data_IF_390355824023
#
_entry.id   IF_390355824023
#
_cell.length_a   1.000
_cell.length_b   1.000
_cell.length_c   1.000
_cell.angle_alpha   90.00
_cell.angle_beta   90.00
_cell.angle_gamma   90.00
#
_symmetry.space_group_name_H-M   'P 1'
#
loop_
_entity.id
_entity.type
_entity.pdbx_description
1 polymer ?
#
# COMPACT_ATOMS: atom_id res chain seq x y z
N UNK A 1 61.75 -32.42 -48.65
CA UNK A 1 61.67 -32.54 -47.35
C UNK A 1 61.39 -30.54 -47.10
N UNK A 2 60.37 -30.50 -46.18
CA UNK A 2 59.72 -29.15 -45.65
C UNK A 2 59.77 -28.27 -46.55
N UNK A 3 58.02 -28.20 -47.08
CA UNK A 3 57.15 -27.56 -46.01
C UNK A 3 57.18 -25.90 -46.52
N UNK A 4 56.26 -25.43 -47.30
CA UNK A 4 55.05 -24.27 -47.58
C UNK A 4 54.92 -23.10 -46.91
N UNK A 5 55.28 -21.82 -46.55
CA UNK A 5 54.90 -20.95 -46.37
C UNK A 5 52.84 -20.46 -46.81
N UNK A 6 52.39 -20.86 -45.68
CA UNK A 6 51.06 -20.27 -45.93
C UNK A 6 50.21 -19.33 -44.72
N UNK A 7 50.25 -18.25 -44.98
CA UNK A 7 49.50 -16.92 -44.27
C UNK A 7 48.47 -16.98 -44.46
N UNK A 8 47.66 -17.32 -43.22
CA UNK A 8 46.07 -17.62 -43.12
C UNK A 8 46.03 -16.04 -42.73
N UNK A 9 45.23 -15.40 -43.21
CA UNK A 9 44.73 -13.83 -42.69
C UNK A 9 43.08 -14.39 -41.81
N UNK A 10 42.98 -14.59 -41.02
CA UNK A 10 41.93 -15.19 -40.21
C UNK A 10 40.93 -13.61 -39.75
N UNK A 11 39.48 -13.38 -40.43
CA UNK A 11 39.35 -12.58 -40.33
C UNK A 11 38.76 -12.70 -39.23
N UNK A 12 38.57 -12.18 -37.92
CA UNK A 12 37.42 -12.49 -36.70
C UNK A 12 36.33 -11.34 -37.19
N UNK A 13 35.12 -12.05 -37.33
CA UNK A 13 34.11 -10.97 -37.13
C UNK A 13 33.42 -11.06 -35.71
N UNK A 14 33.56 -10.09 -34.89
CA UNK A 14 33.29 -10.04 -33.70
C UNK A 14 31.35 -9.84 -34.42
N UNK A 15 30.68 -10.43 -33.78
CA UNK A 15 28.90 -10.32 -34.16
C UNK A 15 29.05 -9.46 -32.30
N UNK A 16 28.52 -8.10 -32.49
CA UNK A 16 28.29 -7.46 -31.34
C UNK A 16 26.87 -8.06 -30.77
N UNK A 17 26.55 -8.95 -29.90
CA UNK A 17 25.28 -9.28 -29.34
C UNK A 17 24.07 -7.86 -28.55
N UNK A 18 23.59 -7.11 -29.33
CA UNK A 18 23.11 -6.38 -28.40
C UNK A 18 22.01 -7.24 -27.14
N UNK A 19 22.31 -6.92 -26.12
CA UNK A 19 22.22 -7.30 -25.01
C UNK A 19 20.35 -6.32 -25.38
N UNK A 20 19.34 -6.73 -25.55
CA UNK A 20 18.17 -5.88 -25.61
C UNK A 20 18.19 -5.79 -23.57
N UNK A 21 18.30 -4.67 -22.96
CA UNK A 21 18.02 -4.13 -22.17
C UNK A 21 16.05 -3.96 -22.01
N UNK A 22 15.61 -5.04 -21.44
CA UNK A 22 14.31 -5.44 -21.56
C UNK A 22 14.09 -4.08 -20.54
N UNK A 23 13.40 -2.79 -20.77
CA UNK A 23 13.07 -1.86 -20.19
C UNK A 23 11.58 -2.24 -19.47
N UNK A 24 11.33 -2.22 -18.10
CA UNK A 24 10.42 -2.89 -17.62
C UNK A 24 8.86 -1.92 -18.42
N UNK A 25 8.33 -2.89 -18.85
CA UNK A 25 7.03 -2.18 -20.00
C UNK A 25 6.09 -1.57 -18.40
N UNK A 26 5.57 -0.30 -18.64
CA UNK A 26 4.88 0.20 -17.98
C UNK A 26 2.93 0.26 -18.45
N UNK A 27 2.67 -0.05 -17.78
CA UNK A 27 1.21 0.21 -18.50
C UNK A 27 0.38 1.12 -18.02
N UNK A 28 -0.37 2.37 -18.37
CA UNK A 28 -0.75 3.58 -17.82
C UNK A 28 -2.31 2.92 -16.99
N UNK A 29 -3.25 1.73 -18.33
CA UNK A 29 -3.97 1.49 -17.67
C UNK A 29 -4.51 0.02 -18.59
N UNK A 30 -5.07 -0.78 -17.96
CA UNK A 30 -6.20 -2.05 -18.79
C UNK A 30 -5.40 -3.28 -17.95
N UNK A 31 -4.63 -3.33 -17.03
CA UNK A 31 -3.67 -4.75 -15.84
C UNK A 31 -4.72 -4.89 -15.01
N UNK A 32 -4.67 -5.89 -15.02
CA UNK A 32 -5.31 -6.83 -13.58
C UNK A 32 -4.62 -6.31 -12.39
N UNK A 33 -5.45 -6.57 -11.07
CA UNK A 33 -4.67 -6.32 -9.96
C UNK A 33 -4.67 -7.57 -9.45
N UNK A 34 -3.28 -8.24 -8.96
CA UNK A 34 -2.62 -8.91 -8.33
C UNK A 34 -2.64 -9.09 -6.77
N UNK A 35 -3.77 -10.10 -5.92
CA UNK A 35 -3.79 -9.85 -4.68
C UNK A 35 -1.83 -10.50 -4.19
N UNK A 36 -1.62 -10.11 -2.94
CA UNK A 36 -0.51 -10.89 -2.30
C UNK A 36 -0.73 -10.94 -0.70
N UNK A 37 0.25 -12.10 0.14
CA UNK A 37 -0.11 -12.59 0.70
C UNK A 37 0.80 -11.80 1.72
N UNK A 38 1.16 -10.97 2.82
CA UNK A 38 2.27 -10.55 3.41
C UNK A 38 2.74 -11.28 4.41
N UNK A 39 1.88 -12.09 4.84
CA UNK A 39 2.47 -12.76 6.70
C UNK A 39 1.57 -12.76 7.24
N UNK A 40 1.98 -13.64 8.36
CA UNK A 40 0.78 -13.50 9.41
C UNK A 40 1.45 -13.03 11.06
N UNK A 41 0.56 -12.36 11.56
CA UNK A 41 0.68 -11.87 13.17
C UNK A 41 0.16 -12.56 14.10
N UNK A 42 0.71 -12.85 15.59
CA UNK A 42 0.19 -13.56 16.46
C UNK A 42 -0.68 -12.55 17.31
N UNK A 43 -1.99 -12.64 17.95
CA UNK A 43 -2.62 -11.97 18.69
C UNK A 43 -2.50 -12.26 19.96
N UNK A 44 -2.45 -11.25 21.07
CA UNK A 44 -2.31 -11.52 22.71
C UNK A 44 -3.38 -12.26 23.36
N UNK A 45 -4.26 -12.91 22.48
CA UNK A 45 -5.30 -13.74 23.09
C UNK A 45 -5.09 -15.26 22.34
N UNK A 46 -3.89 -14.98 21.35
CA UNK A 46 -3.66 -16.34 20.72
C UNK A 46 -3.88 -16.62 19.28
N UNK A 47 -4.72 -15.54 18.97
CA UNK A 47 -5.51 -16.19 17.42
C UNK A 47 -4.30 -15.20 16.67
N UNK A 48 -4.62 -15.17 15.07
CA UNK A 48 -3.65 -15.04 14.45
C UNK A 48 -4.53 -14.16 13.14
N UNK A 49 -4.02 -12.99 12.64
CA UNK A 49 -3.73 -12.01 11.73
C UNK A 49 -3.33 -12.73 10.04
N UNK A 50 -4.25 -12.92 9.23
CA UNK A 50 -3.62 -13.32 8.09
C UNK A 50 -3.63 -12.08 7.04
N UNK A 51 -2.33 -11.60 7.03
CA UNK A 51 -2.09 -9.72 6.43
C UNK A 51 -2.45 -9.82 5.05
N UNK A 52 -2.65 -8.97 4.13
CA UNK A 52 -2.65 -9.45 3.18
C UNK A 52 -2.73 -7.93 2.50
N UNK A 53 -1.34 -7.42 0.70
CA UNK A 53 -1.79 -6.41 0.30
C UNK A 53 -1.86 -7.19 -1.35
N UNK A 54 -1.98 -5.90 -2.15
CA UNK A 54 -2.13 -6.46 -3.40
C UNK A 54 -1.41 -5.63 -4.49
N UNK A 55 -0.65 -5.95 -5.71
CA UNK A 55 -0.27 -4.94 -7.17
C UNK A 55 -1.11 -4.75 -7.97
N UNK A 56 -2.21 -3.81 -7.77
CA UNK A 56 -2.91 -2.70 -9.04
C UNK A 56 -1.23 -2.83 -10.02
N UNK A 57 -1.52 -3.85 -11.50
CA UNK A 57 -0.64 -3.16 -12.43
C UNK A 57 -0.52 -2.18 -13.07
N UNK A 58 -1.50 -1.10 -12.76
CA UNK A 58 -1.70 -0.31 -13.76
C UNK A 58 -0.78 1.06 -12.51
N UNK A 59 -0.75 2.39 -13.73
CA UNK A 59 0.38 3.21 -12.94
C UNK A 59 -0.82 4.40 -12.88
N UNK A 60 -2.12 4.64 -13.45
CA UNK A 60 -2.87 5.71 -13.53
C UNK A 60 -4.20 4.76 -13.12
N UNK A 61 -4.61 3.84 -13.76
CA UNK A 61 -6.22 3.33 -13.77
C UNK A 61 -6.12 2.92 -12.18
N UNK A 62 -7.50 3.37 -11.25
CA UNK A 62 -7.91 2.80 -10.29
C UNK A 62 -8.93 1.40 -10.73
N UNK A 63 -9.28 0.83 -10.23
CA UNK A 63 -10.07 -0.06 -10.64
C UNK A 63 -10.87 -0.45 -9.14
N UNK A 64 -12.36 -0.61 -9.13
CA UNK A 64 -13.34 -1.01 -8.44
C UNK A 64 -14.10 -2.25 -8.75
N UNK A 65 -13.45 -2.97 -7.52
CA UNK A 65 -14.05 -4.42 -7.79
C UNK A 65 -15.03 -4.76 -6.49
N UNK A 66 -16.31 -4.91 -6.51
CA UNK A 66 -17.28 -5.68 -5.65
C UNK A 66 -17.11 -6.52 -5.18
N UNK A 67 -17.46 -7.03 -3.57
CA UNK A 67 -17.31 -8.22 -3.00
C UNK A 67 -18.25 -8.99 -3.57
N UNK A 68 -17.74 -9.95 -3.56
CA UNK A 68 -18.40 -11.25 -4.82
C UNK A 68 -17.70 -11.35 -5.49
N UNK A 69 -18.11 -12.59 -6.73
CA UNK A 69 -17.18 -13.87 -7.38
C UNK A 69 -15.90 -13.19 -7.95
N UNK A 70 -15.93 -11.98 -8.24
CA UNK A 70 -14.61 -11.51 -8.51
C UNK A 70 -13.70 -10.62 -7.55
N UNK A 71 -14.13 -10.76 -6.35
CA UNK A 71 -13.18 -10.43 -4.87
C UNK A 71 -13.80 -11.18 -4.02
N UNK A 72 -13.37 -12.26 -3.75
CA UNK A 72 -13.83 -13.22 -2.53
C UNK A 72 -12.85 -13.60 -2.21
N UNK A 73 -13.13 -13.94 -0.56
CA UNK A 73 -12.45 -14.96 0.10
C UNK A 73 -12.93 -16.27 0.92
N UNK A 74 -12.10 -17.03 0.52
CA UNK A 74 -12.20 -18.59 1.44
C UNK A 74 -11.18 -18.41 2.34
N UNK A 75 -11.86 -19.11 3.25
CA UNK A 75 -13.30 -19.59 3.32
C UNK A 75 -14.14 -17.95 4.42
N UNK A 76 -15.12 -17.86 3.89
CA UNK A 76 -15.93 -16.57 4.18
C UNK A 76 -16.85 -15.45 3.42
N UNK A 77 -16.46 -15.46 1.77
CA UNK A 77 -17.28 -14.22 1.23
C UNK A 77 -16.41 -13.03 1.81
N UNK A 78 -16.96 -12.02 2.53
CA UNK A 78 -17.11 -10.83 2.77
C UNK A 78 -15.97 -10.59 4.36
N UNK A 79 -14.52 -10.33 4.57
CA UNK A 79 -13.86 -10.83 5.41
C UNK A 79 -13.12 -9.30 5.54
N UNK A 80 -13.13 -8.28 5.19
CA UNK A 80 -13.00 -7.33 5.36
C UNK A 80 -11.83 -6.68 4.68
N UNK A 81 -11.81 -7.39 2.53
CA UNK A 81 -10.91 -7.07 1.90
C UNK A 81 -11.47 -5.38 1.05
N UNK A 82 -10.50 -4.89 0.58
CA UNK A 82 -10.73 -3.46 -0.16
C UNK A 82 -11.48 -4.04 -1.17
N UNK A 83 -12.67 -2.84 -1.80
CA UNK A 83 -13.14 -2.62 -2.97
C UNK A 83 -13.01 -1.67 -3.77
N UNK A 84 -11.89 -0.67 -3.37
CA UNK A 84 -11.09 0.19 -4.21
C UNK A 84 -9.69 -0.11 -4.61
N UNK A 85 -9.14 0.35 -5.55
CA UNK A 85 -7.63 -0.57 -5.73
C UNK A 85 -7.00 0.18 -6.13
N UNK A 86 -6.42 1.09 -5.28
CA UNK A 86 -5.18 2.67 -5.97
C UNK A 86 -4.54 1.93 -7.12
N UNK A 87 -3.48 2.24 -7.63
CA UNK A 87 -2.67 2.20 -8.75
C UNK A 87 -1.35 1.18 -7.98
N UNK A 88 -0.35 0.54 -8.33
CA UNK A 88 1.08 -0.10 -8.01
C UNK A 88 0.59 -0.58 -6.93
N UNK A 89 1.94 -0.91 -5.99
CA UNK A 89 1.80 -1.77 -4.89
C UNK A 89 1.50 -1.08 -3.83
N UNK A 90 -0.09 -2.12 -3.09
CA UNK A 90 -0.59 -1.79 -1.20
C UNK A 90 -0.26 -2.33 -1.13
N UNK A 91 0.78 -2.76 0.64
CA UNK A 91 1.01 -3.66 1.09
C UNK A 91 0.70 -3.53 2.80
N UNK A 92 0.07 -4.89 2.95
CA UNK A 92 -0.74 -4.66 4.44
C UNK A 92 -1.57 -3.91 4.74
N UNK A 93 -2.87 -4.20 3.59
CA UNK A 93 -3.93 -3.21 3.12
C UNK A 93 -4.87 -3.61 4.17
N UNK A 94 -4.93 -5.23 4.77
CA UNK A 94 -5.86 -5.51 5.58
C UNK A 94 -5.55 -6.95 5.97
N UNK A 95 -6.48 -7.31 7.47
CA UNK A 95 -6.07 -8.48 7.93
C UNK A 95 -7.37 -9.71 8.00
N UNK A 96 -7.28 -10.97 8.01
CA UNK A 96 -8.23 -11.53 8.39
C UNK A 96 -7.70 -12.45 9.56
N UNK A 97 -8.51 -12.24 10.58
CA UNK A 97 -8.48 -13.24 12.19
C UNK A 97 -8.59 -14.31 11.79
N UNK A 98 -8.01 -15.28 12.50
CA UNK A 98 -8.61 -16.93 12.32
C UNK A 98 -7.81 -17.20 13.72
N UNK A 99 -9.00 -17.70 14.51
CA UNK A 99 -8.54 -18.18 15.88
C UNK A 99 -7.79 -18.80 16.46
N UNK A 100 -7.31 -19.43 17.56
CA UNK A 100 -6.02 -19.87 17.90
C UNK A 100 -5.80 -21.25 17.58
N UNK A 101 -6.70 -22.04 17.72
CA UNK A 101 -6.75 -23.35 17.08
C UNK A 101 -7.12 -23.87 15.79
N UNK A 102 -6.70 -22.75 14.66
CA UNK A 102 -6.54 -22.67 13.32
C UNK A 102 -5.58 -23.80 12.90
N UNK A 103 -6.04 -24.52 11.91
CA UNK A 103 -5.37 -25.48 11.28
C UNK A 103 -4.12 -24.64 10.93
N UNK A 104 -2.98 -24.90 10.86
CA UNK A 104 -1.22 -24.66 10.57
C UNK A 104 -1.67 -24.68 9.21
N UNK A 105 -1.87 -25.60 8.33
CA UNK A 105 -1.99 -25.96 6.87
C UNK A 105 -3.21 -25.18 6.33
N UNK A 106 -4.36 -25.07 6.98
CA UNK A 106 -5.65 -24.27 6.25
C UNK A 106 -4.90 -22.81 5.65
N UNK A 107 -5.53 -22.92 4.69
CA UNK A 107 -5.16 -21.47 4.07
C UNK A 107 -6.84 -20.87 4.11
N UNK A 108 -6.08 -19.13 3.79
CA UNK A 108 -7.23 -17.97 3.58
C UNK A 108 -6.83 -17.66 2.27
N UNK A 109 -7.47 -17.98 1.31
CA UNK A 109 -7.84 -17.68 -0.05
C UNK A 109 -7.96 -16.60 -0.56
N UNK A 110 -7.60 -15.26 -0.74
CA UNK A 110 -8.21 -14.39 -1.63
C UNK A 110 -8.40 -14.18 -3.19
N UNK A 111 -9.20 -14.28 -3.64
CA UNK A 111 -9.43 -14.33 -5.17
C UNK A 111 -9.84 -12.71 -5.69
N UNK A 112 -9.22 -12.48 -6.81
CA UNK A 112 -9.53 -11.10 -7.58
C UNK A 112 -9.36 -11.69 -9.16
N UNK A 113 -10.86 -11.08 -9.26
CA UNK A 113 -10.50 -11.21 -11.16
C UNK A 113 -10.63 -9.82 -11.64
N UNK A 114 -9.94 -9.54 -12.27
CA UNK A 114 -10.12 -7.77 -13.21
C UNK A 114 -9.47 -8.24 -14.52
N UNK A 115 -9.78 -7.57 -15.34
CA UNK A 115 -9.93 -7.16 -16.86
C UNK A 115 -9.49 -8.30 -17.22
N UNK A 116 -10.54 -9.37 -17.51
CA UNK A 116 -10.59 -10.59 -17.74
C UNK A 116 -9.34 -12.07 -17.02
N UNK A 117 -8.64 -11.74 -15.82
CA UNK A 117 -7.90 -12.12 -15.63
C UNK A 117 -8.45 -12.51 -13.98
N UNK A 118 -7.86 -13.73 -13.32
CA UNK A 118 -8.32 -14.04 -11.95
C UNK A 118 -6.45 -14.36 -11.47
N UNK A 119 -6.77 -13.77 -10.47
CA UNK A 119 -4.93 -13.92 -9.38
C UNK A 119 -5.24 -14.35 -7.98
N UNK A 120 -5.01 -15.25 -6.97
CA UNK A 120 -5.10 -15.66 -5.75
C UNK A 120 -3.84 -15.48 -4.98
N UNK A 121 -4.06 -14.82 -3.47
CA UNK A 121 -2.97 -14.89 -2.86
C UNK A 121 -3.77 -15.95 -1.57
N UNK A 122 -2.72 -16.77 -1.67
CA UNK A 122 -3.12 -18.06 -0.19
C UNK A 122 -2.26 -17.58 0.99
N UNK A 123 -2.72 -17.32 1.98
CA UNK A 123 -2.16 -17.15 3.37
C UNK A 123 -2.55 -18.19 4.29
N UNK A 124 -1.54 -18.70 4.90
CA UNK A 124 -1.16 -19.56 5.91
C UNK A 124 -0.25 -19.31 6.98
N UNK A 125 -0.19 -19.64 8.38
CA UNK A 125 0.61 -19.62 9.85
C UNK A 125 1.97 -20.70 8.92
N UNK A 126 2.92 -20.09 7.65
CA UNK A 126 4.31 -20.47 7.93
C UNK A 126 4.94 -20.06 8.41
N UNK A 127 5.97 -20.60 9.43
CA UNK A 127 6.70 -20.16 10.61
C UNK A 127 7.29 -19.04 9.67
N UNK A 128 8.37 -18.84 8.64
CA UNK A 128 8.63 -17.89 8.09
C UNK A 128 8.43 -17.21 7.45
N UNK A 129 6.79 -16.74 7.44
CA UNK A 129 6.08 -15.93 7.06
C UNK A 129 5.70 -14.64 8.40
N UNK A 130 6.10 -15.00 9.29
CA UNK A 130 5.39 -14.14 10.53
C UNK A 130 6.29 -12.82 10.59
N UNK A 131 5.36 -12.06 10.37
CA UNK A 131 5.42 -10.79 10.69
C UNK A 131 5.54 -9.72 11.69
N UNK A 132 6.53 -8.75 11.84
CA UNK A 132 6.37 -7.78 13.12
C UNK A 132 7.05 -6.45 12.47
N UNK A 133 6.98 -5.68 13.40
CA UNK A 133 7.22 -4.20 13.22
C UNK A 133 8.14 -3.97 12.33
N UNK A 134 9.43 -4.64 12.40
CA UNK A 134 10.68 -4.11 11.91
C UNK A 134 10.90 -4.79 10.05
N UNK A 135 9.56 -6.23 9.97
CA UNK A 135 9.55 -6.59 8.54
C UNK A 135 8.59 -5.50 8.32
N UNK A 136 7.38 -5.06 8.69
CA UNK A 136 6.47 -4.31 7.99
C UNK A 136 7.82 -2.75 7.19
N UNK A 137 8.53 -2.23 8.51
CA UNK A 137 9.04 -0.56 8.71
C UNK A 137 9.98 -1.24 6.90
N UNK A 138 10.92 -2.38 6.98
CA UNK A 138 11.84 -2.41 5.95
C UNK A 138 10.97 -2.56 4.38
N UNK A 139 10.06 -3.43 4.42
CA UNK A 139 9.30 -3.61 3.48
C UNK A 139 8.22 -2.51 2.76
N UNK A 140 8.36 -1.62 3.88
CA UNK A 140 7.58 -0.04 3.51
C UNK A 140 8.28 0.80 3.23
N UNK A 141 9.62 0.89 3.20
CA UNK A 141 11.01 1.66 2.93
C UNK A 141 11.17 2.72 4.25
N UNK A 142 11.03 2.36 5.33
CA UNK A 142 11.46 2.92 6.69
C UNK A 142 12.59 2.61 6.82
N UNK A 143 13.27 1.28 6.50
CA UNK A 143 13.95 1.29 6.87
C UNK A 143 14.61 0.18 8.23
N UNK A 144 15.63 0.39 8.47
CA UNK A 144 15.33 -0.23 9.76
C UNK A 144 14.52 0.24 11.13
N UNK A 145 13.62 -0.11 11.72
CA UNK A 145 12.88 -0.07 12.74
C UNK A 145 13.43 0.90 13.84
N UNK A 146 13.28 1.79 14.39
CA UNK A 146 14.33 2.61 15.64
C UNK A 146 13.34 2.37 16.62
N UNK A 147 14.51 1.43 17.76
CA UNK A 147 13.77 0.85 19.13
C UNK A 147 12.69 1.40 20.10
N UNK A 148 12.11 1.19 20.30
CA UNK A 148 10.63 1.34 20.56
C UNK A 148 9.53 2.20 19.92
N UNK A 149 9.98 2.55 18.49
CA UNK A 149 8.87 2.58 17.38
C UNK A 149 7.67 2.12 17.80
N UNK A 150 6.58 2.96 17.81
CA UNK A 150 5.10 2.03 18.17
C UNK A 150 4.26 2.92 16.92
N UNK A 151 3.26 2.41 16.32
CA UNK A 151 2.45 2.85 15.04
C UNK A 151 1.92 4.39 15.62
N UNK A 152 1.49 5.41 15.12
CA UNK A 152 0.78 6.36 15.65
C UNK A 152 -0.45 5.89 15.84
N UNK A 153 -1.26 6.59 17.25
CA UNK A 153 -2.23 6.38 17.28
C UNK A 153 -3.24 7.22 16.68
N UNK A 154 -4.48 6.82 16.05
CA UNK A 154 -5.61 7.32 15.69
C UNK A 154 -6.88 7.40 15.85
N UNK A 155 -7.84 8.60 15.97
CA UNK A 155 -8.66 8.99 16.51
C UNK A 155 -10.06 9.73 15.84
N UNK A 156 -10.70 9.76 15.54
CA UNK A 156 -11.57 10.91 15.07
C UNK A 156 -13.16 10.33 14.81
N UNK A 157 -13.69 11.24 13.51
CA UNK A 157 -15.46 11.42 13.50
C UNK A 157 -15.98 9.54 13.38
N UNK A 158 -17.34 9.29 14.06
CA UNK A 158 -18.06 8.38 13.88
C UNK A 158 -18.88 8.58 12.39
N UNK A 159 -19.39 7.28 12.15
CA UNK A 159 -20.79 7.16 11.12
C UNK A 159 -20.99 8.41 10.81
N UNK A 160 -21.18 8.39 9.82
CA UNK A 160 -21.98 9.81 9.45
C UNK A 160 -22.91 9.12 8.24
N UNK A 161 -23.98 9.83 8.41
CA UNK A 161 -25.56 10.08 6.55
C UNK A 161 -25.26 11.30 6.42
N UNK A 162 -25.34 11.33 4.97
CA UNK A 162 -25.99 12.81 4.60
C UNK A 162 -26.82 11.89 3.00
N UNK A 163 -27.42 13.29 2.48
CA UNK A 163 -28.56 13.10 1.23
C UNK A 163 -27.77 14.12 -0.05
N UNK A 164 -27.87 13.58 -0.72
CA UNK A 164 -26.99 14.04 -2.11
C UNK A 164 -27.86 15.44 -2.41
N UNK A 165 -27.20 16.80 -3.01
CA UNK A 165 -26.05 16.87 -2.95
C UNK A 165 -24.91 17.27 -1.46
N UNK A 166 -25.13 16.73 -0.50
CA UNK A 166 -24.70 17.51 0.45
C UNK A 166 -23.08 16.40 0.66
N UNK A 167 -22.43 17.39 1.34
CA UNK A 167 -20.90 16.75 1.80
C UNK A 167 -21.12 16.25 3.36
N UNK A 168 -19.97 15.26 3.49
CA UNK A 168 -19.71 15.20 5.08
C UNK A 168 -18.51 15.99 5.22
N UNK A 169 -18.62 16.01 6.86
CA UNK A 169 -16.83 16.79 7.10
C UNK A 169 -16.28 15.69 8.20
N UNK A 170 -15.24 15.07 7.72
CA UNK A 170 -14.27 14.09 8.32
C UNK A 170 -13.47 14.78 9.04
N UNK A 171 -13.07 14.44 10.60
CA UNK A 171 -12.56 15.23 11.09
C UNK A 171 -11.52 14.00 11.94
N UNK A 172 -9.77 13.76 11.87
CA UNK A 172 -9.15 12.71 12.58
C UNK A 172 -8.14 13.53 13.10
N UNK A 173 -7.68 12.80 14.25
CA UNK A 173 -6.36 13.35 14.98
C UNK A 173 -5.49 11.63 15.31
N UNK A 174 -4.54 12.18 15.07
CA UNK A 174 -3.40 11.66 14.77
C UNK A 174 -2.02 11.76 15.91
N UNK A 175 -1.34 11.26 16.70
CA UNK A 175 -0.47 11.04 18.31
C UNK A 175 0.38 10.26 18.14
N UNK A 176 1.81 10.49 17.70
CA UNK A 176 2.79 9.67 17.76
C UNK A 176 3.26 9.83 18.71
N UNK A 177 4.44 8.96 19.04
CA UNK A 177 5.59 8.69 20.40
C UNK A 177 7.30 9.81 19.99
N UNK A 178 6.47 10.38 18.50
CA UNK A 178 7.78 11.49 18.24
C UNK A 178 9.23 10.28 18.31
N UNK A 179 8.94 9.24 17.35
CA UNK A 179 9.92 7.83 16.59
C UNK A 179 9.15 7.95 15.36
N UNK A 180 10.06 7.59 14.16
CA UNK A 180 11.10 8.03 14.33
C UNK A 180 11.71 9.37 14.02
N UNK A 181 13.18 9.20 14.51
CA UNK A 181 13.55 10.95 14.96
C UNK A 181 13.80 11.75 13.86
N UNK A 182 13.55 13.12 13.56
CA UNK A 182 14.31 13.71 12.13
C UNK A 182 15.54 13.21 12.17
N UNK A 183 16.11 12.93 11.38
CA UNK A 183 17.80 13.02 11.45
C UNK A 183 18.20 13.63 11.18
N UNK A 184 19.00 14.66 11.83
CA UNK A 184 19.95 15.90 11.04
C UNK A 184 20.19 15.49 9.69
N UNK A 185 20.71 17.31 9.44
CA UNK A 185 20.76 17.14 8.33
C UNK A 185 22.59 16.75 7.84
N UNK A 186 23.11 15.74 7.44
CA UNK A 186 24.45 15.53 7.41
C UNK A 186 24.57 16.58 6.04
N UNK A 187 25.14 17.14 6.32
CA UNK A 187 26.13 18.16 5.52
C UNK A 187 27.43 17.48 5.60
N UNK A 188 27.79 16.50 4.71
CA UNK A 188 28.76 16.30 4.70
C UNK A 188 28.94 17.11 3.31
N UNK A 189 29.71 18.37 3.41
CA UNK A 189 31.03 19.09 2.82
C UNK A 189 32.12 18.09 2.14
N UNK A 190 31.34 17.32 1.38
CA UNK A 190 32.51 16.62 1.08
C UNK A 190 31.73 15.92 -0.53
N UNK A 191 31.53 16.95 -1.24
CA UNK A 191 31.47 16.99 -2.76
C UNK A 191 32.05 16.05 -2.96
N UNK A 192 32.08 15.10 -3.76
CA UNK A 192 32.16 14.23 -4.42
C UNK A 192 32.23 15.10 -5.88
N UNK A 193 33.43 15.40 -6.47
CA UNK A 193 33.25 16.29 -7.71
C UNK A 193 32.60 15.59 -8.69
N UNK A 194 32.43 14.38 -8.83
CA UNK A 194 31.80 13.75 -10.05
C UNK A 194 30.03 13.18 -9.33
N UNK A 195 29.63 13.20 -7.83
CA UNK A 195 28.41 13.53 -7.73
C UNK A 195 27.42 14.51 -8.46
N UNK A 196 26.77 14.25 -9.58
CA UNK A 196 25.31 15.04 -10.03
C UNK A 196 25.27 15.92 -8.81
N UNK A 197 25.05 17.63 -9.42
CA UNK A 197 24.47 18.11 -7.87
C UNK A 197 23.18 18.29 -8.37
N UNK A 198 22.02 17.68 -8.98
CA UNK A 198 20.75 17.54 -9.22
C UNK A 198 20.51 16.34 -8.51
N UNK A 199 19.36 15.95 -7.94
CA UNK A 199 18.33 15.18 -7.35
C UNK A 199 18.86 14.46 -6.66
N UNK A 200 19.15 15.13 -5.47
CA UNK A 200 18.76 14.43 -4.09
C UNK A 200 16.96 14.78 -4.41
N UNK A 201 16.08 13.61 -3.71
CA UNK A 201 14.83 13.92 -3.86
C UNK A 201 14.09 14.75 -3.10
N UNK A 202 13.14 15.44 -2.74
CA UNK A 202 12.71 16.11 -1.47
C UNK A 202 12.21 15.49 -0.50
N UNK A 203 13.46 15.42 0.58
CA UNK A 203 13.73 14.18 1.66
C UNK A 203 12.19 14.58 2.22
N UNK A 204 11.23 13.72 2.46
CA UNK A 204 10.03 13.48 3.02
C UNK A 204 10.05 14.32 4.52
N UNK A 205 9.01 15.19 4.31
CA UNK A 205 9.17 16.21 6.03
C UNK A 205 8.68 15.01 7.07
N UNK A 206 9.38 14.57 7.88
CA UNK A 206 9.28 13.88 9.27
C UNK A 206 8.11 14.40 9.71
N UNK A 207 7.89 13.25 10.92
CA UNK A 207 6.77 13.08 11.89
C UNK A 207 5.08 12.59 10.97
N UNK A 208 4.42 11.98 12.17
CA UNK A 208 3.38 11.95 11.47
C UNK A 208 2.48 12.50 10.35
N UNK A 209 2.26 12.06 9.42
CA UNK A 209 1.29 12.53 8.20
C UNK A 209 -0.06 11.66 8.47
N UNK A 210 -1.29 12.65 7.91
CA UNK A 210 -2.82 11.54 7.57
C UNK A 210 -2.59 11.91 6.29
N UNK A 211 -3.46 10.95 5.77
CA UNK A 211 -3.74 11.02 4.64
C UNK A 211 -5.30 10.11 4.58
N UNK A 212 -6.58 10.59 3.98
CA UNK A 212 -7.77 9.91 3.72
C UNK A 212 -7.48 8.84 2.21
N UNK A 213 -8.30 7.84 2.32
CA UNK A 213 -7.94 6.76 1.17
C UNK A 213 -9.76 6.46 1.03
N UNK A 214 -10.53 5.76 -0.48
CA UNK A 214 -11.44 5.04 -0.07
C UNK A 214 -11.22 3.54 -0.14
N UNK A 215 -11.44 2.92 0.79
CA UNK A 215 -11.63 1.92 0.93
C UNK A 215 -12.22 1.02 0.89
N UNK A 216 -13.59 1.17 0.58
CA UNK A 216 -15.19 0.79 -0.12
C UNK A 216 -15.90 1.83 -0.51
N UNK A 217 -16.91 1.98 -1.75
CA UNK A 217 -17.60 2.80 -1.92
C UNK A 217 -18.05 2.53 -3.46
N UNK A 218 -19.51 3.06 -3.62
CA UNK A 218 -20.01 2.78 -4.81
C UNK A 218 -19.58 3.73 -6.22
N UNK A 219 -18.81 4.82 -5.58
CA UNK A 219 -18.72 5.91 -6.76
C UNK A 219 -17.50 6.41 -6.67
N UNK A 220 -16.94 7.95 -7.05
CA UNK A 220 -16.11 8.44 -6.86
C UNK A 220 -16.13 9.13 -5.58
N UNK A 221 -14.98 9.24 -4.45
CA UNK A 221 -14.79 10.12 -3.42
C UNK A 221 -14.00 11.55 -3.82
N UNK A 222 -14.41 12.79 -3.26
CA UNK A 222 -13.05 14.04 -2.86
C UNK A 222 -13.56 14.39 -1.96
N UNK A 223 -11.86 14.36 -1.05
CA UNK A 223 -11.95 14.70 0.01
C UNK A 223 -10.92 15.99 -0.09
N UNK A 224 -11.22 17.42 0.59
CA UNK A 224 -10.66 18.25 0.50
C UNK A 224 -10.74 19.53 2.23
N UNK A 225 -9.20 19.12 2.61
CA UNK A 225 -7.83 18.48 1.83
C UNK A 225 -8.00 16.94 1.98
N UNK A 226 -7.49 16.39 1.10
CA UNK A 226 -7.09 14.82 0.98
C UNK A 226 -6.05 14.57 2.37
N UNK A 227 -4.95 15.12 2.62
CA UNK A 227 -3.82 14.98 3.15
C UNK A 227 -3.36 15.90 4.19
N UNK A 228 -2.86 15.42 5.31
CA UNK A 228 -2.56 16.76 6.75
C UNK A 228 -1.29 17.30 5.96
N UNK A 229 -0.70 18.44 6.69
CA UNK A 229 0.77 18.54 6.94
C UNK A 229 1.84 17.21 7.93
N UNK A 230 2.69 16.71 7.66
CA UNK A 230 3.64 16.17 8.54
C UNK A 230 3.60 17.46 10.09
N UNK A 231 3.90 16.45 10.92
CA UNK A 231 4.07 17.29 12.43
C UNK A 231 4.52 15.99 12.85
N UNK A 232 5.87 16.50 13.30
CA UNK A 232 6.93 15.64 14.64
C UNK A 232 6.29 16.01 16.16
N UNK A 233 6.72 15.32 17.17
CA UNK A 233 6.58 15.31 18.95
C UNK A 233 5.24 15.98 19.29
N UNK A 234 3.96 15.95 18.18
CA UNK A 234 2.79 16.87 18.56
C UNK A 234 1.63 16.48 17.88
N UNK A 235 0.25 16.17 18.22
CA UNK A 235 -0.83 15.32 17.69
C UNK A 235 -1.13 16.47 16.09
N UNK A 236 -1.28 16.17 15.60
CA UNK A 236 -1.99 16.39 13.88
C UNK A 236 -3.39 15.61 13.89
N UNK A 237 -3.43 17.06 13.40
CA UNK A 237 -5.66 16.97 13.20
C UNK A 237 -5.67 17.43 11.26
N UNK A 238 -6.52 16.49 10.90
CA UNK A 238 -6.98 16.61 9.59
C UNK A 238 -8.59 16.34 9.47
N UNK A 239 -9.22 17.87 9.41
CA UNK A 239 -10.66 18.16 9.06
C UNK A 239 -10.76 18.31 7.69
N UNK A 240 -11.46 17.51 7.11
CA UNK A 240 -11.72 17.21 5.58
C UNK A 240 -13.03 17.36 5.05
N UNK A 241 -13.26 18.02 4.06
CA UNK A 241 -14.86 18.34 3.62
C UNK A 241 -14.93 17.05 2.64
N UNK A 242 -15.93 16.21 2.37
CA UNK A 242 -16.23 15.09 1.75
C UNK A 242 -17.01 15.45 0.77
N UNK A 243 -17.14 15.05 -0.82
CA UNK A 243 -18.20 14.58 -1.42
C UNK A 243 -18.12 13.82 -2.43
N UNK A 244 -19.23 13.18 -2.76
CA UNK A 244 -19.57 11.66 -3.06
C UNK A 244 -20.41 12.22 -4.85
N UNK A 245 -20.09 11.17 -5.76
CA UNK A 245 -20.86 11.14 -7.37
C UNK A 245 -22.19 10.89 -7.22
N UNK A 246 -22.21 9.56 -6.60
CA UNK A 246 -23.57 8.59 -6.20
C UNK A 246 -23.94 8.27 -4.53
N UNK A 247 -25.10 7.67 -4.65
CA UNK A 247 -25.54 7.58 -3.53
C UNK A 247 -24.88 5.73 -2.80
N UNK A 248 -25.08 5.44 -1.80
CA UNK A 248 -24.63 4.31 -1.61
C UNK A 248 -23.47 3.71 0.36
N UNK A 249 -22.82 2.87 0.73
CA UNK A 249 -22.05 2.93 1.47
C UNK A 249 -20.94 2.95 1.57
N UNK A 250 -19.99 4.39 1.86
CA UNK A 250 -18.60 3.88 1.62
C UNK A 250 -18.03 3.98 2.76
N UNK A 251 -17.33 3.34 3.00
CA UNK A 251 -15.83 2.80 4.30
C UNK A 251 -14.94 4.25 3.49
N UNK A 252 -14.57 5.12 4.50
CA UNK A 252 -13.47 5.91 4.30
C UNK A 252 -12.07 5.91 5.17
N UNK A 253 -11.40 5.61 4.90
CA UNK A 253 -10.05 5.19 6.16
C UNK A 253 -9.17 6.69 5.94
N UNK A 254 -8.70 7.05 7.18
CA UNK A 254 -7.81 7.80 7.63
C UNK A 254 -6.83 6.39 7.81
N UNK A 255 -5.71 7.34 7.45
CA UNK A 255 -4.29 6.24 7.36
C UNK A 255 -3.06 7.36 7.59
N UNK A 256 -2.60 6.99 9.55
CA UNK A 256 -1.70 7.98 10.16
C UNK A 256 -0.34 6.97 9.62
N UNK A 257 0.36 7.52 9.52
CA UNK A 257 1.97 7.03 9.22
C UNK A 257 3.08 8.05 9.46
N UNK A 258 3.86 7.12 10.15
CA UNK A 258 5.35 8.25 10.78
C UNK A 258 6.49 8.11 9.48
N UNK A 259 6.05 6.87 9.29
CA UNK A 259 6.92 6.67 8.03
C UNK A 259 7.87 4.94 7.67
N UNK A 260 7.91 5.05 8.89
CA UNK A 260 8.41 3.16 9.30
C UNK A 260 6.95 2.66 9.52
N UNK A 261 5.62 2.89 10.20
CA UNK A 261 4.64 2.04 10.66
C UNK A 261 3.28 2.89 10.69
N UNK A 262 2.41 2.54 10.47
CA UNK A 262 0.91 3.22 10.24
C UNK A 262 0.09 2.33 10.93
N UNK A 263 -1.63 2.99 11.67
CA UNK A 263 -2.53 2.84 12.04
C UNK A 263 -3.68 3.36 11.24
N UNK A 264 -5.01 2.89 11.49
CA UNK A 264 -5.97 3.29 10.63
C UNK A 264 -7.38 3.42 11.32
N UNK A 265 -7.83 4.37 10.95
CA UNK A 265 -9.42 5.05 11.37
C UNK A 265 -10.05 4.80 10.51
N UNK A 266 -11.29 4.28 10.56
CA UNK A 266 -12.48 4.09 9.58
C UNK A 266 -13.70 5.27 9.67
N UNK A 267 -14.42 5.46 8.69
CA UNK A 267 -15.46 5.90 9.06
C UNK A 267 -16.13 5.63 8.24
N UNK A 268 -17.89 5.38 8.66
CA UNK A 268 -18.85 4.37 7.29
C UNK A 268 -19.77 6.07 6.78
N UNK A 269 -19.30 6.08 6.03
CA UNK A 269 -20.44 7.28 5.17
C UNK A 269 -21.70 6.43 4.32
N UNK A 270 -23.20 6.94 4.89
CA UNK A 270 -23.96 6.60 4.44
C UNK A 270 -24.28 7.73 3.42
N UNK A 271 -24.43 7.45 2.16
CA UNK A 271 -25.08 8.85 1.28
C UNK A 271 -26.12 8.11 0.51
N UNK A 272 -27.30 8.89 0.90
CA UNK A 272 -28.68 8.76 0.44
C UNK A 272 -29.07 9.55 -1.00
N UNK A 273 -29.73 9.16 -1.94
CA UNK A 273 -30.21 9.95 -2.78
C UNK A 273 -30.76 10.82 -2.81
N UNK A 274 -30.59 11.87 -3.46
CA UNK A 274 -30.81 13.25 -3.60
C UNK A 274 -32.60 13.16 -3.45
N UNK A 275 -32.83 13.90 -2.89
CA UNK A 275 -35.17 13.91 -2.52
C UNK A 275 -35.35 14.76 -3.51
N UNK A 276 -36.43 14.16 -4.55
CA UNK A 276 -36.97 14.55 -6.08
C UNK A 276 -38.21 15.46 -5.36
#
# INVERSE_FOLDING_TARGET
MKISLVFFLAVLLLTASALAVGAQIKYATGQNVAPAFEGWEQNPDGSYNLVFGYLNRNYEEELDIPIGPNNNIEPGGDRGQPTHFYPRRQRFVFKVTVPKDWDKQQKVVWTLTSHGRTDQAKGWLQPEWELNDEVISENNGGGVLEEHNEPPSITGSAAQTITLPDTATLTVTAQDDGIPKPRPRTTTSSANPDSNANAEPPRRDRGVQIKWIVYRGAGKVRFDPETSTYAYGKPVTLSSKVSFSAPGTYLLQAVASDGQLSSTHTVTVTVNPASH
#
